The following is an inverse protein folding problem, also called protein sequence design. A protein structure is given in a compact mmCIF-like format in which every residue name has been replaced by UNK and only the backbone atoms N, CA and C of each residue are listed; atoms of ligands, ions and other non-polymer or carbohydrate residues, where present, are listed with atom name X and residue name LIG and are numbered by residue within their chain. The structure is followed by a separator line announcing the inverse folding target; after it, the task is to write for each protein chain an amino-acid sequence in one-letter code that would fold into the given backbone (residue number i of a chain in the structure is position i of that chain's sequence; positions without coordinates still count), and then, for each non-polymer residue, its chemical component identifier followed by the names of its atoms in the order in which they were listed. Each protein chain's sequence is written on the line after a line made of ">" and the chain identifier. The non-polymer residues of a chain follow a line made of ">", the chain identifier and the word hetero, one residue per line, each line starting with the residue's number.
data_IF_611063002204
#
_entry.id   IF_611063002204
#
_cell.length_a   1.000
_cell.length_b   1.000
_cell.length_c   1.000
_cell.angle_alpha   90.00
_cell.angle_beta   90.00
_cell.angle_gamma   90.00
#
_symmetry.space_group_name_H-M   'P 1'
#
loop_
_entity.id
_entity.type
_entity.pdbx_description
1 polymer ?
#
# COMPACT_ATOMS: atom_id res chain seq x y z
N UNK A 1 -5.19 -17.33 10.65
CA UNK A 1 -6.25 -16.26 10.19
C UNK A 1 -5.77 -15.08 10.53
N UNK A 2 -4.97 -13.84 10.00
CA UNK A 2 -4.73 -12.63 10.23
C UNK A 2 -5.26 -11.99 10.49
N UNK A 3 -5.70 -11.23 11.67
CA UNK A 3 -6.42 -9.85 11.78
C UNK A 3 -6.00 -8.80 11.05
N UNK A 4 -7.33 -8.20 10.29
CA UNK A 4 -6.93 -6.94 9.15
C UNK A 4 -7.87 -5.88 9.65
N UNK A 5 -7.21 -4.40 9.31
CA UNK A 5 -7.99 -3.53 9.41
C UNK A 5 -9.22 -3.37 8.29
N UNK A 6 -9.05 -4.02 7.26
CA UNK A 6 -10.18 -4.00 6.29
C UNK A 6 -11.18 -4.62 6.93
N UNK A 7 -11.59 -5.89 7.90
CA UNK A 7 -12.49 -6.30 8.58
C UNK A 7 -12.87 -5.23 9.15
N UNK A 8 -12.52 -4.47 10.12
CA UNK A 8 -13.22 -2.77 10.78
C UNK A 8 -13.95 -2.27 9.40
N UNK A 9 -13.35 -1.91 8.43
CA UNK A 9 -13.96 -1.14 7.86
C UNK A 9 -15.16 -1.63 7.02
N UNK A 10 -15.12 -2.74 6.96
CA UNK A 10 -16.56 -3.64 6.14
C UNK A 10 -17.88 -3.97 7.72
N UNK A 11 -17.06 -4.17 8.86
CA UNK A 11 -18.02 -3.88 9.99
C UNK A 11 -18.62 -2.64 9.88
N UNK A 12 -18.02 -1.99 9.81
CA UNK A 12 -18.70 -0.35 9.36
C UNK A 12 -19.24 0.27 8.43
N UNK A 13 -19.14 -0.39 7.58
CA UNK A 13 -19.55 -0.48 6.22
C UNK A 13 -21.14 -1.33 6.95
N UNK A 14 -21.32 -2.19 6.90
CA UNK A 14 -22.36 -3.50 6.99
C UNK A 14 -23.13 -2.73 7.99
N UNK A 15 -22.74 -1.86 9.12
CA UNK A 15 -23.88 -1.31 9.82
C UNK A 15 -24.48 -0.08 9.52
N UNK A 16 -23.92 0.63 8.95
CA UNK A 16 -24.50 1.53 7.83
C UNK A 16 -25.59 1.73 7.11
N UNK A 17 -26.99 2.25 7.28
CA UNK A 17 -28.17 1.35 6.70
C UNK A 17 -28.53 1.88 5.08
N UNK A 18 -27.56 3.45 5.25
CA UNK A 18 -27.58 4.25 3.80
C UNK A 18 -25.80 3.37 2.91
N UNK A 19 -25.23 2.42 3.20
CA UNK A 19 -24.42 2.09 2.59
C UNK A 19 -24.72 1.83 1.20
N UNK A 20 -23.40 1.92 0.18
CA UNK A 20 -23.25 1.28 -1.20
C UNK A 20 -23.13 0.43 -1.10
N UNK A 21 -22.38 -0.50 -2.43
CA UNK A 21 -21.96 -1.36 -3.09
C UNK A 21 -20.46 -0.90 -2.91
N UNK A 22 -19.54 -2.00 -1.85
CA UNK A 22 -18.53 -1.54 -1.54
C UNK A 22 -17.04 -2.67 -2.86
N UNK A 23 -16.70 -1.54 -2.81
CA UNK A 23 -15.15 -2.41 -3.74
C UNK A 23 -14.12 -2.27 -3.47
N UNK A 24 -13.31 -3.44 -3.13
CA UNK A 24 -11.93 -3.69 -2.57
C UNK A 24 -10.72 -3.45 -3.92
N UNK A 25 -10.12 -2.39 -3.72
CA UNK A 25 -9.46 -2.37 -4.32
C UNK A 25 -7.61 -2.63 -3.95
N UNK A 26 -6.90 -3.14 -4.44
CA UNK A 26 -5.54 -3.23 -4.01
C UNK A 26 -4.69 -4.53 -4.72
N UNK A 27 -3.57 -3.79 -4.69
CA UNK A 27 -2.19 -4.56 -5.21
C UNK A 27 -2.20 -5.97 -5.39
N UNK A 28 -1.97 -6.96 -6.04
CA UNK A 28 -2.10 -8.36 -6.26
C UNK A 28 -1.44 -8.59 -4.90
N UNK A 29 -2.13 -10.44 -4.65
CA UNK A 29 -1.90 -10.62 -3.48
C UNK A 29 -1.52 -10.23 -2.39
N UNK A 30 -2.33 -9.25 -1.92
CA UNK A 30 -2.47 -8.72 -0.86
C UNK A 30 -3.32 -8.91 0.27
N UNK A 31 -4.10 -10.05 -0.22
CA UNK A 31 -5.05 -10.82 0.60
C UNK A 31 -6.78 -10.59 0.14
N UNK A 32 -7.12 -9.60 -0.79
CA UNK A 32 -8.72 -8.96 -0.54
C UNK A 32 -9.31 -9.97 -1.17
N UNK A 33 -9.63 -11.01 -1.80
CA UNK A 33 -10.77 -12.14 -1.54
C UNK A 33 -10.99 -12.76 -0.51
N UNK A 34 -9.72 -13.26 -0.11
CA UNK A 34 -9.41 -13.98 1.26
C UNK A 34 -10.38 -13.66 2.33
N UNK A 35 -9.87 -12.19 2.58
CA UNK A 35 -10.37 -11.10 3.57
C UNK A 35 -12.02 -10.90 3.11
N UNK A 36 -12.17 -10.68 2.18
CA UNK A 36 -13.85 -10.25 1.85
C UNK A 36 -14.81 -11.52 1.89
N UNK A 37 -14.29 -12.88 1.33
CA UNK A 37 -15.08 -14.03 1.44
C UNK A 37 -15.09 -14.31 3.13
N UNK A 38 -14.06 -14.29 3.78
CA UNK A 38 -14.02 -14.59 5.44
C UNK A 38 -15.12 -13.89 6.15
N UNK A 39 -14.75 -12.17 5.89
CA UNK A 39 -15.88 -10.91 6.39
C UNK A 39 -17.43 -12.22 5.99
N UNK A 40 -17.48 -12.19 4.81
CA UNK A 40 -19.27 -12.34 4.43
C UNK A 40 -19.64 -13.49 4.54
N UNK A 41 -18.85 -14.55 4.91
CA UNK A 41 -18.98 -15.91 5.83
C UNK A 41 -18.99 -16.11 7.20
N UNK A 42 -18.95 -15.03 8.19
CA UNK A 42 -18.72 -14.60 9.46
C UNK A 42 -19.88 -14.03 9.63
N UNK A 43 -20.69 -13.16 8.75
CA UNK A 43 -21.63 -12.01 8.94
C UNK A 43 -22.42 -12.06 8.12
N UNK A 44 -22.85 -13.15 7.25
CA UNK A 44 -24.42 -13.41 6.08
C UNK A 44 -24.59 -15.03 6.47
N UNK A 45 -25.60 -15.23 6.21
CA UNK A 45 -26.26 -16.41 5.87
C UNK A 45 -26.05 -17.57 5.02
N UNK A 46 -25.92 -16.50 4.21
CA UNK A 46 -25.64 -17.09 2.52
C UNK A 46 -24.79 -16.30 2.06
N UNK A 47 -23.77 -16.66 1.38
CA UNK A 47 -22.99 -15.45 0.41
C UNK A 47 -23.01 -16.52 -1.21
N UNK A 48 -22.75 -15.48 -2.09
CA UNK A 48 -22.87 -16.16 -3.82
C UNK A 48 -21.87 -15.24 -3.80
N UNK A 49 -20.57 -16.05 -4.36
CA UNK A 49 -19.32 -16.04 -5.13
C UNK A 49 -19.17 -16.01 -6.40
N UNK A 50 -18.87 -14.74 -7.09
CA UNK A 50 -18.67 -15.25 -8.56
C UNK A 50 -17.13 -14.83 -8.81
N UNK A 51 -16.66 -15.08 -9.40
CA UNK A 51 -15.01 -14.95 -9.72
C UNK A 51 -14.82 -14.88 -11.22
N UNK A 52 -15.05 -13.65 -11.90
CA UNK A 52 -14.94 -13.56 -13.49
C UNK A 52 -13.72 -13.73 -14.16
N UNK A 53 -13.01 -14.17 -13.16
CA UNK A 53 -11.57 -14.40 -13.96
C UNK A 53 -11.60 -15.88 -14.10
N UNK A 54 -11.85 -16.89 -12.81
CA UNK A 54 -11.65 -18.10 -13.08
C UNK A 54 -12.85 -18.77 -13.21
N UNK A 55 -14.02 -17.96 -13.59
CA UNK A 55 -15.39 -18.59 -14.23
C UNK A 55 -15.99 -17.52 -15.59
N UNK A 56 -15.43 -17.68 -16.38
CA UNK A 56 -15.50 -16.40 -17.12
C UNK A 56 -17.30 -16.63 -17.93
N UNK A 57 -17.42 -17.21 -17.97
CA UNK A 57 -19.33 -18.39 -18.10
C UNK A 57 -20.10 -17.44 -16.99
N UNK A 58 -19.39 -17.13 -15.90
CA UNK A 58 -20.42 -15.89 -14.47
C UNK A 58 -20.93 -14.49 -15.61
N UNK A 59 -19.44 -14.24 -16.65
CA UNK A 59 -20.42 -12.92 -17.19
C UNK A 59 -21.65 -12.91 -17.75
N UNK A 60 -21.97 -13.85 -18.50
CA UNK A 60 -23.21 -14.02 -18.87
C UNK A 60 -25.00 -13.83 -18.07
N UNK A 61 -24.24 -13.66 -17.01
CA UNK A 61 -25.32 -13.47 -16.00
C UNK A 61 -25.73 -11.82 -16.17
N UNK A 62 -25.15 -11.26 -16.83
CA UNK A 62 -25.21 -9.77 -17.03
C UNK A 62 -24.99 -9.15 -18.24
N UNK A 63 -25.62 -9.92 -18.82
CA UNK A 63 -25.42 -9.98 -21.02
C UNK A 63 -26.86 -8.89 -21.00
N UNK A 64 -27.86 -9.26 -20.45
CA UNK A 64 -29.36 -9.13 -20.75
C UNK A 64 -29.76 -7.98 -20.33
N UNK A 65 -30.71 -7.83 -19.42
CA UNK A 65 -31.02 -6.97 -18.36
C UNK A 65 -30.19 -6.81 -16.79
N UNK A 66 -29.89 -5.43 -16.36
CA UNK A 66 -29.46 -5.39 -15.24
C UNK A 66 -30.34 -5.39 -14.05
N UNK A 67 -31.57 -5.57 -14.14
CA UNK A 67 -32.46 -5.45 -12.97
C UNK A 67 -32.34 -6.46 -12.44
N UNK A 68 -32.06 -5.91 -11.36
CA UNK A 68 -32.18 -7.30 -10.08
C UNK A 68 -32.85 -8.50 -9.79
N UNK A 69 -33.95 -8.94 -10.10
CA UNK A 69 -34.55 -9.78 -10.64
C UNK A 69 -34.29 -10.65 -11.31
N UNK A 70 -33.70 -10.17 -12.93
CA UNK A 70 -33.05 -10.94 -13.78
C UNK A 70 -31.88 -11.75 -13.66
N UNK A 71 -31.05 -10.56 -13.16
CA UNK A 71 -29.99 -10.69 -12.40
C UNK A 71 -29.97 -12.37 -11.75
N UNK A 72 -31.13 -11.83 -10.45
CA UNK A 72 -30.99 -13.31 -9.61
C UNK A 72 -31.46 -14.72 -10.41
N UNK A 73 -32.54 -14.45 -11.26
CA UNK A 73 -33.38 -15.90 -12.23
C UNK A 73 -31.96 -16.69 -12.86
N UNK A 74 -30.85 -15.48 -13.68
CA UNK A 74 -29.77 -16.00 -14.44
C UNK A 74 -28.25 -16.91 -13.06
N UNK A 75 -28.27 -16.05 -12.34
CA UNK A 75 -27.41 -16.89 -10.85
C UNK A 75 -28.22 -18.30 -10.70
N UNK A 76 -29.15 -18.39 -10.40
CA UNK A 76 -29.70 -19.59 -9.64
C UNK A 76 -29.99 -20.47 -10.84
N UNK A 77 -30.00 -20.07 -11.87
CA UNK A 77 -29.63 -20.82 -13.34
C UNK A 77 -28.79 -21.45 -13.41
N UNK A 78 -27.37 -20.99 -12.86
CA UNK A 78 -25.96 -20.97 -13.29
C UNK A 78 -25.61 -21.69 -12.19
N UNK A 79 -25.91 -21.60 -11.13
CA UNK A 79 -25.46 -22.05 -9.60
C UNK A 79 -26.99 -22.50 -8.96
N UNK A 80 -27.49 -24.09 -9.37
CA UNK A 80 -28.79 -24.20 -9.29
C UNK A 80 -28.66 -24.40 -7.12
N UNK A 81 -27.74 -24.93 -6.91
CA UNK A 81 -27.68 -24.82 -5.04
C UNK A 81 -27.50 -23.80 -4.13
N UNK A 82 -27.53 -22.36 -5.13
CA UNK A 82 -27.47 -21.14 -4.39
C UNK A 82 -28.84 -20.54 -3.74
N UNK A 83 -28.80 -20.61 -2.12
CA UNK A 83 -29.92 -19.98 -1.23
C UNK A 83 -29.78 -18.73 -1.23
N UNK A 84 -30.34 -17.47 -2.00
CA UNK A 84 -30.27 -16.27 -2.15
C UNK A 84 -31.72 -15.66 -1.13
N UNK A 85 -31.39 -15.37 0.14
CA UNK A 85 -32.38 -14.51 0.69
C UNK A 85 -32.22 -13.54 1.17
N UNK A 86 -33.02 -12.51 1.03
CA UNK A 86 -33.29 -10.80 0.97
C UNK A 86 -32.39 -10.64 2.78
N UNK A 87 -32.02 -9.72 2.65
CA UNK A 87 -31.29 -9.32 3.97
C UNK A 87 -30.07 -9.87 4.54
N UNK A 88 -30.69 -11.51 4.15
CA UNK A 88 -28.81 -12.35 4.82
C UNK A 88 -28.16 -12.87 3.91
N UNK A 89 -28.34 -12.36 2.61
CA UNK A 89 -26.93 -13.15 1.33
C UNK A 89 -26.18 -11.81 1.01
N UNK A 90 -24.91 -12.16 0.81
CA UNK A 90 -23.81 -11.16 0.63
C UNK A 90 -23.49 -11.85 -1.02
N UNK A 91 -23.46 -11.04 -2.17
CA UNK A 91 -22.81 -11.34 -3.40
C UNK A 91 -21.51 -10.44 -3.44
N UNK A 92 -20.39 -11.18 -3.60
CA UNK A 92 -18.95 -11.13 -3.59
C UNK A 92 -18.35 -11.80 -4.98
N UNK A 93 -18.25 -9.69 -5.50
CA UNK A 93 -18.13 -10.11 -7.11
C UNK A 93 -16.45 -10.43 -6.93
N UNK A 94 -15.77 -10.86 -7.78
CA UNK A 94 -14.25 -11.30 -7.48
C UNK A 94 -13.40 -10.90 -9.08
N UNK A 95 -12.56 -10.23 -8.79
CA UNK A 95 -11.76 -9.59 -10.01
C UNK A 95 -13.19 -8.86 -11.29
N UNK A 96 -13.78 -7.58 -10.46
CA UNK A 96 -14.96 -7.41 -11.18
C UNK A 96 -13.99 -6.52 -12.60
N UNK A 97 -13.11 -6.22 -12.55
CA UNK A 97 -12.96 -5.17 -13.84
C UNK A 97 -12.85 -6.29 -15.06
N UNK A 98 -13.28 -7.91 -14.66
CA UNK A 98 -13.37 -8.59 -16.11
C UNK A 98 -14.53 -8.95 -16.43
N UNK A 99 -15.40 -8.59 -15.53
CA UNK A 99 -16.97 -7.77 -15.83
C UNK A 99 -17.29 -6.81 -15.81
N UNK A 100 -17.70 -6.08 -16.83
CA UNK A 100 -17.73 -4.47 -16.56
C UNK A 100 -19.22 -4.18 -16.22
N UNK A 101 -20.02 -4.92 -16.90
CA UNK A 101 -21.36 -4.90 -16.97
C UNK A 101 -22.19 -5.55 -15.17
N UNK A 102 -21.05 -6.36 -14.50
CA UNK A 102 -21.23 -6.78 -13.16
C UNK A 102 -21.16 -5.44 -12.46
N UNK A 103 -19.86 -4.53 -12.71
CA UNK A 103 -19.73 -2.76 -11.50
C UNK A 103 -21.03 -2.34 -12.48
N UNK A 104 -20.83 -2.18 -13.27
CA UNK A 104 -22.81 -1.25 -13.73
C UNK A 104 -23.87 -1.55 -13.07
N UNK A 105 -23.92 -2.57 -12.94
CA UNK A 105 -25.43 -3.72 -12.17
C UNK A 105 -25.31 -2.94 -10.54
N UNK A 106 -24.24 -2.54 -10.15
CA UNK A 106 -24.10 -2.08 -8.56
C UNK A 106 -25.17 -0.88 -8.14
N UNK A 107 -25.43 0.03 -8.90
CA UNK A 107 -26.21 1.14 -8.97
C UNK A 107 -27.40 0.17 -9.15
N UNK A 108 -28.07 -0.91 -9.55
CA UNK A 108 -29.24 -1.41 -9.42
C UNK A 108 -29.41 -2.23 -7.99
N UNK A 109 -28.32 -2.55 -7.32
CA UNK A 109 -28.22 -3.58 -6.46
C UNK A 109 -28.39 -2.15 -5.24
N UNK A 110 -28.08 -0.82 -5.26
CA UNK A 110 -28.53 0.45 -4.16
C UNK A 110 -29.52 0.44 -3.93
N UNK A 111 -30.26 0.76 -5.90
CA UNK A 111 -31.67 1.18 -5.69
C UNK A 111 -32.60 0.00 -4.65
N UNK A 112 -31.97 -1.11 -5.80
CA UNK A 112 -32.83 -2.34 -4.75
C UNK A 112 -33.17 -2.28 -3.25
N UNK A 113 -31.76 -2.43 -2.71
CA UNK A 113 -31.28 -2.59 -1.03
C UNK A 113 -31.75 -4.12 -0.41
N UNK A 114 -31.78 -5.13 -1.22
CA UNK A 114 -32.13 -5.94 -0.55
C UNK A 114 -31.22 -6.82 -0.54
N UNK A 115 -29.94 -6.19 -0.94
CA UNK A 115 -28.86 -7.34 -1.11
C UNK A 115 -27.32 -6.45 -1.00
N UNK A 116 -26.59 -7.24 -0.03
CA UNK A 116 -25.30 -5.92 0.05
C UNK A 116 -24.05 -6.85 -0.67
N UNK A 117 -23.24 -6.32 -1.68
CA UNK A 117 -22.09 -6.45 -2.26
C UNK A 117 -21.04 -5.93 -2.16
N UNK A 118 -20.22 -6.88 -2.23
CA UNK A 118 -18.49 -6.63 -1.98
C UNK A 118 -17.88 -7.37 -3.87
N UNK A 119 -17.41 -6.56 -3.77
CA UNK A 119 -16.62 -6.28 -5.34
C UNK A 119 -15.25 -6.27 -4.77
N UNK A 120 -13.90 -7.13 -5.41
CA UNK A 120 -12.54 -7.06 -5.84
C UNK A 120 -12.06 -6.79 -6.79
N UNK A 121 -11.24 -6.27 -6.87
CA UNK A 121 -10.39 -6.29 -8.36
C UNK A 121 -8.73 -5.77 -7.83
N UNK A 122 -8.32 -5.99 -8.92
CA UNK A 122 -7.08 -5.12 -8.75
C UNK A 122 -6.88 -3.94 -9.02
N UNK A 123 -5.79 -3.03 -8.91
CA UNK A 123 -5.54 -1.39 -8.52
C UNK A 123 -5.94 -0.98 -10.36
N UNK A 124 -4.64 -1.64 -10.82
CA UNK A 124 -4.81 -1.33 -12.46
C UNK A 124 -6.57 -1.21 -13.09
N UNK A 125 -7.05 -2.75 -12.86
CA UNK A 125 -8.42 -2.84 -13.28
C UNK A 125 -9.52 -2.12 -13.14
N UNK A 126 -9.38 -1.72 -11.81
CA UNK A 126 -10.40 -1.01 -11.11
C UNK A 126 -10.59 0.36 -11.53
N UNK A 127 -9.55 0.77 -11.44
CA UNK A 127 -9.10 2.30 -12.31
C UNK A 127 -8.92 2.50 -13.79
N UNK A 128 -9.22 1.93 -14.48
CA UNK A 128 -9.80 1.88 -15.98
C UNK A 128 -8.81 1.47 -16.70
N UNK A 129 -7.24 0.64 -16.33
CA UNK A 129 -6.67 0.68 -17.17
C UNK A 129 -7.18 -0.57 -17.96
N UNK A 130 -7.70 -0.79 -19.20
CA UNK A 130 -8.25 -1.66 -20.03
C UNK A 130 -7.35 -1.84 -21.34
N UNK A 131 -7.96 -2.91 -22.07
CA UNK A 131 -6.69 -3.25 -23.54
C UNK A 131 -7.74 -2.45 -24.47
N UNK A 132 -6.69 -1.17 -25.45
CA UNK A 132 -7.89 -0.44 -25.83
C UNK A 132 -8.26 -0.77 -27.58
N UNK A 133 -8.85 -2.01 -26.87
CA UNK A 133 -9.91 -2.46 -28.54
C UNK A 133 -10.50 -1.65 -28.38
N UNK A 134 -11.12 -1.02 -29.50
CA UNK A 134 -11.87 -0.02 -29.66
C UNK A 134 -13.27 -0.94 -30.41
N UNK A 135 -13.63 -2.11 -30.45
CA UNK A 135 -14.84 -2.85 -30.61
C UNK A 135 -14.92 -3.38 -29.37
N UNK A 136 -14.64 -3.52 -28.57
CA UNK A 136 -14.90 -4.26 -27.08
C UNK A 136 -16.26 -3.49 -26.72
N UNK A 137 -17.53 -3.97 -26.91
CA UNK A 137 -18.72 -3.89 -26.17
C UNK A 137 -18.60 -3.71 -24.51
N UNK A 138 -17.18 -3.93 -24.12
CA UNK A 138 -17.44 -3.68 -22.86
C UNK A 138 -17.06 -2.42 -22.00
N UNK A 139 -17.61 -1.36 -22.57
CA UNK A 139 -17.68 0.24 -22.15
C UNK A 139 -18.56 0.25 -21.47
N UNK A 140 -18.78 -0.12 -20.31
CA UNK A 140 -19.84 -0.24 -19.54
C UNK A 140 -19.83 1.20 -18.92
N UNK A 141 -20.75 1.72 -18.40
CA UNK A 141 -20.37 3.59 -17.85
C UNK A 141 -20.07 2.61 -16.27
N UNK A 142 -19.31 3.49 -15.70
CA UNK A 142 -18.48 3.06 -14.02
C UNK A 142 -19.73 3.97 -13.57
N UNK A 143 -20.32 3.30 -12.45
CA UNK A 143 -21.83 3.62 -11.56
C UNK A 143 -20.86 4.87 -10.84
N UNK A 144 -20.64 5.93 -11.21
CA UNK A 144 -20.18 7.13 -10.39
C UNK A 144 -21.31 7.16 -9.54
N UNK A 145 -21.09 7.28 -7.84
CA UNK A 145 -21.49 7.96 -7.06
C UNK A 145 -22.53 6.93 -6.77
N UNK A 146 -22.30 5.74 -6.77
CA UNK A 146 -23.49 4.40 -6.60
C UNK A 146 -22.14 2.84 -6.18
N UNK A 147 -21.09 3.62 -5.93
CA UNK A 147 -19.51 2.66 -5.10
C UNK A 147 -19.07 3.11 -4.43
N UNK A 148 -18.66 1.99 -3.32
CA UNK A 148 -17.83 2.94 -1.97
C UNK A 148 -16.52 2.14 -2.52
N UNK A 149 -15.53 3.04 -2.54
CA UNK A 149 -14.18 1.96 -3.18
C UNK A 149 -13.04 2.22 -2.19
N UNK A 150 -12.84 1.42 -1.18
CA UNK A 150 -11.41 1.06 -0.73
C UNK A 150 -10.64 0.55 -1.01
N UNK A 151 -9.31 1.20 -0.85
CA UNK A 151 -8.10 0.63 -0.76
C UNK A 151 -7.14 -0.58 0.07
N UNK A 152 -7.25 -1.50 -0.04
CA UNK A 152 -6.46 -2.17 0.87
C UNK A 152 -5.25 -2.56 0.28
N UNK A 153 -4.13 -2.29 1.54
CA UNK A 153 -2.80 -2.51 1.29
C UNK A 153 -2.33 -4.07 1.82
N UNK A 154 -1.41 -4.70 1.36
CA UNK A 154 -0.94 -4.95 2.06
C UNK A 154 -0.28 -5.32 3.48
N UNK A 155 0.12 -6.19 4.12
CA UNK A 155 -0.24 -6.53 5.77
C UNK A 155 0.48 -4.81 6.16
N UNK A 156 0.31 -3.78 7.26
CA UNK A 156 1.45 -2.81 7.82
C UNK A 156 1.75 -3.35 9.29
N UNK A 157 2.47 -2.58 9.94
CA UNK A 157 3.40 -2.76 10.44
C UNK A 157 2.57 -3.38 12.05
N UNK A 158 1.48 -2.59 11.65
CA UNK A 158 0.58 -2.81 13.29
C UNK A 158 -0.49 -4.39 13.02
N UNK A 159 -0.72 -4.63 12.30
CA UNK A 159 -1.56 -5.77 11.80
C UNK A 159 -0.15 -7.10 11.61
N UNK A 160 0.95 -6.50 11.39
CA UNK A 160 1.92 -7.78 11.62
C UNK A 160 2.25 -7.38 13.46
N UNK A 161 2.09 -6.65 13.78
CA UNK A 161 2.58 -6.94 15.88
C UNK A 161 0.65 -7.87 15.96
N UNK A 162 -0.16 -7.24 15.64
CA UNK A 162 -1.41 -8.17 15.98
C UNK A 162 -1.21 -9.59 15.71
N UNK A 163 -0.79 -9.98 14.55
CA UNK A 163 -0.05 -11.27 14.17
C UNK A 163 0.86 -11.65 14.88
N UNK A 164 1.50 -10.91 15.77
CA UNK A 164 2.54 -11.57 16.79
C UNK A 164 2.16 -11.71 18.19
N UNK A 165 0.74 -11.29 18.17
CA UNK A 165 0.33 -11.61 19.60
C UNK A 165 0.61 -10.09 20.31
N UNK A 166 0.91 -8.94 20.34
CA UNK A 166 0.90 -8.18 20.45
C UNK A 166 -0.26 -7.05 21.38
N UNK A 167 -0.81 -7.21 22.21
CA UNK A 167 -1.96 -6.77 23.10
C UNK A 167 -2.09 -5.18 22.91
N UNK A 168 -3.66 -4.74 22.83
CA UNK A 168 -4.15 -3.44 22.63
C UNK A 168 -3.31 -2.72 23.93
N UNK A 169 -3.25 -3.29 25.45
CA UNK A 169 -2.52 -3.16 26.09
C UNK A 169 -0.93 -2.23 26.14
N UNK A 170 0.04 -3.08 24.94
CA UNK A 170 1.29 -2.73 24.49
C UNK A 170 1.26 -1.20 23.33
N UNK A 171 -0.01 -1.27 22.66
CA UNK A 171 -0.24 0.25 21.87
C UNK A 171 -1.10 1.29 22.12
N UNK A 172 -1.37 1.25 23.53
CA UNK A 172 -2.12 2.06 24.43
C UNK A 172 -0.72 2.57 25.32
N UNK A 173 0.00 2.02 25.81
CA UNK A 173 1.54 2.16 26.28
C UNK A 173 2.30 3.25 25.02
N UNK A 174 2.43 2.89 24.14
CA UNK A 174 3.20 3.37 23.24
C UNK A 174 2.74 4.72 22.89
N UNK A 175 1.21 4.85 22.52
CA UNK A 175 0.62 6.01 22.10
C UNK A 175 0.81 6.85 23.75
N UNK A 176 0.86 6.56 24.83
CA UNK A 176 0.90 7.10 26.41
C UNK A 176 2.80 7.67 26.23
N UNK A 177 3.62 6.88 26.00
CA UNK A 177 5.23 7.18 25.57
C UNK A 177 5.08 8.34 24.80
N UNK A 178 4.35 8.22 23.70
CA UNK A 178 4.27 9.43 21.86
C UNK A 178 3.96 10.92 22.39
N UNK A 179 2.79 11.02 23.38
CA UNK A 179 2.53 11.89 23.79
C UNK A 179 2.38 12.19 25.17
N UNK A 180 3.51 12.12 26.18
CA UNK A 180 4.30 12.63 26.98
C UNK A 180 5.90 12.40 26.40
N UNK A 181 5.93 12.10 25.55
CA UNK A 181 7.73 12.51 25.12
C UNK A 181 8.55 11.59 26.07
N UNK A 182 8.54 10.44 26.69
CA UNK A 182 8.75 10.04 27.82
C UNK A 182 9.55 8.29 27.02
N UNK A 183 10.56 8.22 27.47
CA UNK A 183 11.13 6.90 26.48
C UNK A 183 9.84 6.14 27.02
N UNK A 184 10.26 4.63 26.03
CA UNK A 184 9.21 3.39 26.35
C UNK A 184 10.21 2.51 27.09
N UNK A 185 9.62 1.86 28.08
CA UNK A 185 10.08 0.96 28.50
C UNK A 185 10.82 0.24 27.98
N UNK A 186 12.28 -0.50 28.47
CA UNK A 186 13.16 -1.05 27.77
C UNK A 186 12.78 -2.55 27.04
N UNK A 187 12.16 -3.52 27.85
CA UNK A 187 11.36 -4.35 27.69
C UNK A 187 10.29 -4.33 26.38
N UNK A 188 9.78 -3.21 26.22
CA UNK A 188 9.02 -3.06 25.28
C UNK A 188 9.38 -2.78 23.93
N UNK A 189 10.67 -1.67 24.53
CA UNK A 189 11.60 -0.94 22.94
C UNK A 189 12.54 -2.35 22.82
N UNK A 190 12.76 -3.05 23.36
CA UNK A 190 13.36 -4.14 22.48
C UNK A 190 12.75 -5.13 21.78
N UNK A 191 11.38 -5.58 22.37
CA UNK A 191 10.94 -5.97 21.41
C UNK A 191 9.91 -5.36 20.21
N UNK A 192 9.52 -4.06 20.30
CA UNK A 192 9.61 -3.48 19.17
C UNK A 192 10.26 -3.90 18.32
N UNK A 193 11.64 -3.06 18.73
CA UNK A 193 12.64 -3.34 17.17
C UNK A 193 12.68 -4.88 17.27
N UNK A 194 13.27 -5.92 17.28
CA UNK A 194 13.12 -7.06 17.45
C UNK A 194 11.91 -7.01 15.93
N UNK A 195 10.59 -6.59 16.50
CA UNK A 195 9.43 -7.11 15.15
C UNK A 195 9.66 -6.30 14.21
N UNK A 196 9.80 -4.82 14.43
CA UNK A 196 10.35 -4.06 13.57
C UNK A 196 11.45 -4.57 12.62
N UNK A 197 12.68 -4.99 12.80
CA UNK A 197 13.57 -5.75 12.35
C UNK A 197 13.42 -6.94 11.44
N UNK A 198 12.31 -7.93 11.57
CA UNK A 198 11.90 -9.06 11.31
C UNK A 198 10.95 -8.64 10.07
N UNK A 199 9.76 -7.63 10.51
CA UNK A 199 8.88 -7.50 9.72
C UNK A 199 9.44 -6.64 8.31
N UNK A 200 10.73 -5.68 8.35
CA UNK A 200 11.92 -5.09 7.66
C UNK A 200 11.62 -6.41 6.57
N UNK A 201 12.34 -7.77 6.81
CA UNK A 201 12.69 -8.42 6.17
C UNK A 201 11.44 -8.99 5.40
N UNK A 202 10.23 -9.51 6.26
CA UNK A 202 9.20 -10.48 5.84
C UNK A 202 8.52 -9.56 4.59
N UNK A 203 8.10 -8.28 5.10
CA UNK A 203 7.30 -7.04 4.48
C UNK A 203 5.78 -7.82 5.15
N UNK A 204 4.98 -6.78 4.64
CA UNK A 204 3.24 -7.28 4.63
C UNK A 204 2.99 -8.33 3.67
N UNK A 205 3.45 -8.84 2.53
CA UNK A 205 2.75 -9.80 1.74
C UNK A 205 1.96 -10.76 2.41
N UNK A 206 0.74 -10.97 2.74
CA UNK A 206 -0.16 -12.17 3.34
C UNK A 206 0.51 -13.39 3.32
N UNK A 207 1.59 -13.96 2.13
CA UNK A 207 2.05 -15.01 1.57
C UNK A 207 3.00 -15.61 2.60
N UNK A 208 3.68 -14.22 2.43
CA UNK A 208 5.15 -14.19 2.79
C UNK A 208 5.16 -14.44 4.42
N UNK A 209 4.24 -13.49 4.90
CA UNK A 209 4.01 -13.33 6.29
C UNK A 209 3.00 -14.67 7.07
N UNK A 210 2.90 -15.15 6.27
CA UNK A 210 2.26 -17.15 6.49
C UNK A 210 3.45 -17.46 6.78
N UNK A 211 3.92 -18.10 5.39
CA UNK A 211 5.23 -18.51 5.59
C UNK A 211 6.29 -18.15 6.87
N UNK A 212 6.41 -16.77 7.14
CA UNK A 212 7.43 -17.04 8.19
C UNK A 212 6.96 -16.86 9.50
N UNK A 213 5.38 -17.10 10.13
CA UNK A 213 4.72 -17.45 11.07
C UNK A 213 4.80 -18.93 11.21
N UNK A 214 4.37 -19.81 9.80
CA UNK A 214 4.51 -20.96 9.99
C UNK A 214 6.13 -21.89 10.20
N UNK A 215 7.02 -21.24 9.54
CA UNK A 215 8.72 -21.89 9.04
C UNK A 215 9.46 -20.98 10.16
N UNK A 216 9.55 -20.02 10.25
CA UNK A 216 10.34 -19.29 11.23
C UNK A 216 11.49 -19.24 9.35
N UNK A 217 11.39 -19.85 8.42
CA UNK A 217 12.55 -19.84 8.28
C UNK A 217 12.57 -18.56 6.82
N UNK A 218 13.38 -17.68 7.00
CA UNK A 218 13.60 -16.40 6.19
C UNK A 218 14.26 -17.19 4.59
N UNK A 219 14.87 -18.13 4.15
CA UNK A 219 15.32 -18.56 2.89
C UNK A 219 14.22 -18.64 2.27
N UNK A 220 13.05 -19.48 2.87
CA UNK A 220 11.62 -19.91 2.30
C UNK A 220 10.96 -18.65 1.91
N UNK A 221 10.79 -17.58 3.29
CA UNK A 221 9.96 -16.24 2.88
C UNK A 221 10.77 -15.52 2.09
N UNK A 222 12.28 -15.47 1.49
CA UNK A 222 12.96 -14.86 0.23
C UNK A 222 12.58 -15.53 -0.85
N UNK A 223 12.14 -16.78 -0.98
CA UNK A 223 11.59 -17.28 -1.98
C UNK A 223 10.15 -17.35 -2.69
N UNK A 224 9.61 -17.06 -1.55
CA UNK A 224 8.02 -16.48 -1.80
C UNK A 224 7.98 -15.22 -2.39
N UNK A 225 8.49 -14.57 -1.95
CA UNK A 225 8.84 -12.69 -2.22
C UNK A 225 9.30 -12.97 -3.66
N UNK A 226 10.00 -13.78 -3.66
CA UNK A 226 10.77 -13.65 -5.50
C UNK A 226 9.65 -13.89 -6.70
N UNK A 227 8.35 -15.27 -5.85
CA UNK A 227 7.74 -15.99 -6.87
C UNK A 227 7.08 -14.42 -6.84
N UNK A 228 6.47 -13.69 -5.83
CA UNK A 228 5.62 -12.18 -6.37
C UNK A 228 6.06 -11.85 -7.45
N UNK A 229 7.34 -11.29 -7.16
CA UNK A 229 8.48 -10.54 -7.92
C UNK A 229 8.22 -11.21 -9.27
N UNK A 230 8.77 -12.54 -9.86
CA UNK A 230 8.07 -12.59 -10.98
C UNK A 230 6.80 -12.93 -11.19
N UNK A 231 5.94 -12.94 -10.55
CA UNK A 231 4.44 -12.79 -10.83
C UNK A 231 4.21 -11.37 -11.02
N UNK A 232 4.67 -10.27 -10.82
CA UNK A 232 4.53 -8.96 -11.03
C UNK A 232 5.05 -8.39 -12.31
N UNK A 233 6.50 -9.45 -12.99
CA UNK A 233 6.72 -8.74 -14.11
C UNK A 233 5.89 -9.74 -15.00
N UNK A 234 5.15 -10.93 -15.01
CA UNK A 234 4.43 -11.34 -15.92
C UNK A 234 3.32 -10.56 -16.28
N UNK A 235 2.87 -9.84 -14.83
CA UNK A 235 1.87 -9.18 -14.85
C UNK A 235 1.74 -7.43 -15.69
N UNK A 236 2.84 -7.18 -15.88
CA UNK A 236 3.07 -6.70 -16.71
C UNK A 236 3.54 -6.76 -18.13
N UNK A 237 4.44 -7.62 -18.19
CA UNK A 237 3.88 -8.26 -19.57
C UNK A 237 2.44 -9.03 -20.27
N UNK A 238 1.38 -8.76 -19.40
CA UNK A 238 0.60 -9.42 -20.02
C UNK A 238 -0.70 -8.49 -20.26
N UNK A 239 -0.55 -7.01 -18.93
CA UNK A 239 -1.83 -6.01 -18.89
C UNK A 239 -0.89 -4.53 -19.21
N UNK A 240 0.28 -4.47 -19.37
CA UNK A 240 0.77 -3.29 -19.77
C UNK A 240 0.63 -3.22 -21.78
N UNK A 241 0.07 -1.88 -21.45
CA UNK A 241 0.08 -1.52 -23.39
C UNK A 241 1.20 -1.92 -23.92
N UNK A 242 1.22 -2.03 -25.39
CA UNK A 242 2.32 -2.52 -25.99
C UNK A 242 2.50 -0.52 -27.02
N UNK A 243 3.46 0.02 -26.81
CA UNK A 243 5.31 -0.64 -26.78
C UNK A 243 5.26 -0.38 -25.23
N UNK A 244 5.04 -0.25 -24.10
CA UNK A 244 5.30 0.05 -22.68
C UNK A 244 6.02 -1.17 -22.09
N UNK A 245 5.40 -2.12 -22.35
CA UNK A 245 6.38 -3.41 -21.37
C UNK A 245 7.74 -3.63 -21.38
N UNK A 246 8.37 -3.68 -22.28
CA UNK A 246 9.38 -3.46 -21.99
C UNK A 246 9.84 -2.59 -21.18
N UNK A 247 9.83 -1.09 -21.33
CA UNK A 247 10.16 -0.27 -20.48
C UNK A 247 9.30 -0.44 -18.99
N UNK A 248 8.65 -0.99 -18.66
CA UNK A 248 7.75 -0.82 -17.56
C UNK A 248 8.53 -1.89 -16.90
N UNK A 249 9.08 -3.01 -17.19
CA UNK A 249 9.83 -4.26 -16.68
C UNK A 249 11.48 -3.21 -16.30
N UNK A 250 11.75 -2.71 -17.42
CA UNK A 250 13.52 -1.71 -16.91
C UNK A 250 13.00 -0.86 -15.94
N UNK A 251 11.90 -0.15 -15.84
CA UNK A 251 11.93 0.71 -14.81
C UNK A 251 12.04 0.19 -13.37
N UNK A 252 10.84 -0.72 -13.74
CA UNK A 252 10.89 -1.63 -11.86
C UNK A 252 12.02 -2.43 -11.80
N UNK A 253 13.23 -3.15 -12.51
CA UNK A 253 14.65 -3.47 -12.13
C UNK A 253 15.12 -2.56 -11.60
N UNK A 254 14.79 -1.27 -12.38
CA UNK A 254 16.27 -0.23 -12.42
C UNK A 254 15.93 0.47 -10.55
N UNK A 255 14.93 0.07 -9.78
CA UNK A 255 14.47 0.56 -8.76
C UNK A 255 15.21 0.57 -7.54
N UNK A 256 15.83 -1.18 -7.09
CA UNK A 256 17.05 -1.41 -6.30
C UNK A 256 18.27 -0.64 -6.54
N UNK A 257 18.79 -0.47 -7.66
CA UNK A 257 19.95 0.31 -7.61
C UNK A 257 19.79 2.10 -7.76
N UNK A 258 18.69 2.00 -7.97
CA UNK A 258 18.17 3.75 -7.54
C UNK A 258 18.09 4.14 -6.35
N UNK A 259 17.53 3.96 -5.59
CA UNK A 259 17.80 3.48 -3.94
C UNK A 259 18.92 3.70 -3.69
N UNK A 260 19.81 2.71 -3.50
CA UNK A 260 21.28 2.53 -3.02
C UNK A 260 22.13 3.57 -3.50
N UNK A 261 21.72 4.79 -4.41
CA UNK A 261 22.45 5.82 -4.41
C UNK A 261 22.79 7.23 -3.29
N UNK A 262 23.56 7.71 -3.27
CA UNK A 262 23.55 8.69 -2.59
C UNK A 262 22.38 9.73 -2.93
N UNK A 263 22.58 10.07 -3.96
CA UNK A 263 20.79 10.72 -4.71
C UNK A 263 20.48 10.16 -5.12
N UNK A 264 19.12 9.87 -4.31
CA UNK A 264 17.83 9.03 -4.77
C UNK A 264 17.18 9.26 -5.49
N UNK A 265 16.74 10.58 -6.19
CA UNK A 265 15.90 11.13 -7.23
C UNK A 265 16.01 10.13 -8.30
N UNK A 266 14.75 9.60 -8.57
CA UNK A 266 14.86 8.95 -10.00
C UNK A 266 15.16 9.22 -11.18
N UNK A 267 16.22 8.84 -11.75
CA UNK A 267 16.76 9.46 -13.02
C UNK A 267 15.98 8.41 -14.24
N UNK A 268 15.43 8.53 -15.20
CA UNK A 268 15.25 7.98 -16.37
C UNK A 268 17.04 7.51 -17.20
N UNK A 269 17.53 8.26 -17.01
CA UNK A 269 19.45 7.97 -17.89
C UNK A 269 19.57 6.62 -16.88
N UNK A 270 19.16 6.49 -15.78
CA UNK A 270 19.61 5.28 -14.82
C UNK A 270 18.78 4.22 -15.25
N UNK A 271 17.57 3.85 -15.75
CA UNK A 271 17.22 2.86 -16.57
C UNK A 271 17.84 2.63 -17.28
N UNK A 272 18.00 3.04 -18.31
CA UNK A 272 18.80 2.86 -19.82
C UNK A 272 19.77 4.20 -20.33
N UNK A 273 20.99 3.80 -20.42
CA UNK A 273 21.37 4.83 -21.23
C UNK A 273 20.79 5.87 -22.22
N UNK A 274 20.82 7.00 -22.06
CA UNK A 274 20.01 8.23 -22.50
C UNK A 274 18.37 8.09 -22.49
N UNK A 275 17.98 7.44 -21.85
CA UNK A 275 16.99 7.41 -21.25
C UNK A 275 16.04 8.87 -21.21
N UNK A 276 14.78 9.00 -21.14
CA UNK A 276 14.42 10.76 -21.46
C UNK A 276 13.01 10.39 -20.72
N UNK A 277 12.29 11.24 -19.53
CA UNK A 277 11.02 11.10 -18.96
C UNK A 277 9.53 10.81 -20.13
N UNK A 278 9.88 11.80 -21.11
CA UNK A 278 8.95 11.70 -21.75
C UNK A 278 9.02 9.72 -22.53
N UNK A 279 9.67 8.84 -22.32
CA UNK A 279 10.02 7.76 -23.07
C UNK A 279 9.14 6.54 -21.69
N UNK A 280 9.18 7.05 -20.40
CA UNK A 280 9.43 5.93 -19.08
C UNK A 280 8.22 6.44 -18.79
N UNK A 281 7.77 7.51 -18.41
CA UNK A 281 6.55 8.57 -17.29
C UNK A 281 5.35 7.70 -17.65
N UNK A 282 5.09 7.07 -18.48
CA UNK A 282 3.83 6.60 -18.63
C UNK A 282 4.13 4.87 -18.17
N UNK A 283 5.22 4.47 -17.95
CA UNK A 283 5.58 2.85 -17.81
C UNK A 283 5.73 3.11 -16.37
N UNK A 284 6.75 4.08 -15.43
CA UNK A 284 6.63 4.11 -14.23
C UNK A 284 5.32 4.74 -13.94
N UNK A 285 4.24 5.64 -14.30
CA UNK A 285 3.20 5.73 -13.96
C UNK A 285 2.14 4.40 -14.03
N UNK A 286 2.66 2.99 -14.20
CA UNK A 286 1.47 1.71 -14.72
C UNK A 286 1.94 1.20 -13.52
N UNK A 287 3.18 1.20 -13.21
CA UNK A 287 3.87 0.45 -11.75
C UNK A 287 3.07 1.02 -10.29
N UNK A 288 3.03 2.27 -10.35
CA UNK A 288 2.46 3.38 -9.19
C UNK A 288 1.08 2.79 -9.44
N UNK A 289 -0.06 2.65 -10.12
CA UNK A 289 -0.80 2.07 -10.47
C UNK A 289 -1.18 0.66 -9.82
N UNK A 290 -0.33 -0.05 -10.18
CA UNK A 290 -0.61 -1.05 -10.01
C UNK A 290 -0.63 -1.34 -8.15
N UNK A 291 -0.02 -0.25 -7.42
CA UNK A 291 0.54 -0.20 -6.51
C UNK A 291 1.64 -1.05 -6.10
N UNK A 292 2.46 -1.33 -6.85
CA UNK A 292 3.79 -1.77 -6.59
C UNK A 292 5.25 -1.04 -6.34
N UNK A 293 4.42 0.62 -6.42
CA UNK A 293 5.99 1.39 -5.81
C UNK A 293 5.22 2.85 -5.42
N UNK A 294 5.53 3.48 -4.50
CA UNK A 294 4.96 4.69 -4.26
C UNK A 294 6.20 6.28 -4.71
N UNK A 295 5.58 7.14 -5.40
CA UNK A 295 6.31 8.19 -5.46
C UNK A 295 6.16 9.17 -4.00
N UNK A 296 7.88 9.79 -3.82
CA UNK A 296 7.42 10.86 -2.98
C UNK A 296 8.22 11.89 -3.49
N UNK A 297 7.47 13.08 -4.17
CA UNK A 297 7.82 14.50 -4.67
C UNK A 297 8.54 15.15 -3.98
N UNK A 298 9.48 15.91 -4.74
CA UNK A 298 10.21 17.14 -4.25
C UNK A 298 9.36 18.25 -3.74
N UNK A 299 9.48 18.98 -2.85
CA UNK A 299 8.61 20.12 -2.52
C UNK A 299 9.41 21.31 -3.09
N UNK A 300 9.02 22.71 -3.42
CA UNK A 300 9.80 23.88 -3.85
C UNK A 300 10.30 24.69 -2.72
N UNK A 301 9.16 24.42 -1.32
CA UNK A 301 9.27 24.98 0.18
C UNK A 301 8.96 23.87 0.55
N UNK A 302 9.34 23.22 2.23
CA UNK A 302 8.16 22.44 3.35
C UNK A 302 7.57 23.43 3.59
N UNK A 303 6.40 23.64 3.23
CA UNK A 303 5.15 24.91 3.59
C UNK A 303 3.54 24.14 3.18
N UNK A 304 2.72 24.03 4.13
CA UNK A 304 1.51 23.63 3.68
C UNK A 304 0.70 24.85 2.69
N UNK A 305 0.07 24.31 1.43
CA UNK A 305 -0.12 23.12 1.34
C UNK A 305 0.91 22.11 0.84
N UNK A 306 1.59 21.27 1.17
CA UNK A 306 2.24 20.42 0.43
C UNK A 306 2.31 20.17 -1.41
N UNK A 307 1.23 19.50 -1.52
CA UNK A 307 0.56 19.47 -3.06
C UNK A 307 0.75 20.42 -3.26
N UNK A 308 0.27 21.84 -3.24
CA UNK A 308 0.89 23.16 -3.92
C UNK A 308 2.46 23.51 -3.60
N UNK A 309 2.79 22.71 -3.54
CA UNK A 309 4.57 22.99 -3.33
C UNK A 309 5.28 21.70 -4.21
N UNK A 310 4.76 21.12 -4.73
CA UNK A 310 5.01 19.36 -5.02
C UNK A 310 5.36 19.90 -6.75
N UNK A 311 7.31 19.48 -6.65
CA UNK A 311 7.64 19.31 -8.26
C UNK A 311 7.45 17.68 -8.94
N UNK A 312 6.32 17.97 -9.91
CA UNK A 312 6.21 16.79 -10.24
C UNK A 312 6.83 16.08 -11.04
N UNK A 313 8.11 16.74 -11.18
CA UNK A 313 9.50 16.09 -12.21
C UNK A 313 10.43 15.74 -11.52
N UNK A 314 10.43 15.90 -9.82
CA UNK A 314 11.51 15.66 -9.01
C UNK A 314 10.84 14.62 -7.82
N UNK A 315 11.24 13.51 -7.90
CA UNK A 315 10.61 12.84 -7.17
C UNK A 315 11.62 11.22 -6.78
N UNK A 316 11.81 10.55 -5.54
CA UNK A 316 12.24 9.20 -5.54
C UNK A 316 10.99 8.10 -5.61
N UNK A 317 11.51 7.11 -5.82
CA UNK A 317 10.47 5.94 -6.10
C UNK A 317 10.72 4.78 -4.89
N UNK A 318 9.73 4.69 -4.20
CA UNK A 318 10.23 3.33 -2.80
C UNK A 318 9.54 2.05 -3.76
N UNK A 319 9.02 1.56 -2.83
CA UNK A 319 8.48 -0.37 -3.00
C UNK A 319 7.61 0.14 -1.78
N UNK A 320 6.54 -0.52 -2.65
CA UNK A 320 5.20 -0.26 -1.88
C UNK A 320 5.11 -1.08 -0.93
N UNK A 321 6.20 -2.60 -0.70
CA UNK A 321 6.40 -3.35 0.63
C UNK A 321 7.50 -3.48 0.64
N UNK A 322 8.25 -3.08 2.03
CA UNK A 322 9.61 -3.21 2.41
C UNK A 322 10.06 -4.86 2.02
N UNK A 323 9.70 -5.90 2.29
CA UNK A 323 10.11 -6.98 2.25
C UNK A 323 10.24 -7.55 0.85
N UNK A 324 9.72 -6.98 0.00
CA UNK A 324 9.59 -7.28 -1.66
C UNK A 324 10.95 -6.61 -2.09
N UNK A 325 11.18 -5.30 -1.72
CA UNK A 325 11.88 -4.32 -1.96
C UNK A 325 13.63 -5.01 -1.32
N UNK A 326 13.85 -5.83 -0.15
CA UNK A 326 14.81 -6.28 0.04
C UNK A 326 15.45 -7.50 -0.69
N UNK A 327 13.97 -8.65 -1.04
CA UNK A 327 14.31 -9.90 -2.41
C UNK A 327 14.85 -9.26 -3.80
N UNK A 328 14.59 -7.92 -3.76
CA UNK A 328 15.75 -7.60 -4.97
C UNK A 328 16.60 -7.04 -4.73
N UNK A 329 17.19 -7.04 -3.77
CA UNK A 329 18.92 -6.91 -3.34
C UNK A 329 19.53 -8.19 -3.22
N UNK A 330 20.34 -7.48 -2.85
CA UNK A 330 21.51 -9.42 -2.66
C UNK A 330 21.26 -10.47 -1.86
N UNK A 331 21.65 -11.77 -2.41
CA UNK A 331 20.79 -12.69 -1.66
C UNK A 331 21.23 -12.91 -0.12
N UNK A 332 22.16 -12.61 0.45
CA UNK A 332 23.04 -12.30 1.85
C UNK A 332 21.54 -11.17 2.61
N UNK A 333 21.41 -9.85 1.61
CA UNK A 333 20.86 -8.81 2.23
C UNK A 333 20.13 -9.06 3.48
N UNK A 334 19.13 -10.13 3.51
CA UNK A 334 17.91 -10.31 4.09
C UNK A 334 18.80 -11.27 5.67
N UNK A 335 19.82 -11.84 5.56
CA UNK A 335 20.56 -12.35 6.43
C UNK A 335 21.55 -11.50 7.22
N UNK A 336 21.78 -10.41 6.66
CA UNK A 336 22.97 -9.59 7.00
C UNK A 336 21.94 -8.25 8.14
N UNK A 337 20.35 -8.19 7.72
CA UNK A 337 19.90 -7.34 8.38
C UNK A 337 19.48 -7.93 9.94
N UNK A 338 19.08 -9.69 9.69
CA UNK A 338 19.53 -10.47 11.00
C UNK A 338 20.61 -10.15 11.77
N UNK A 339 21.69 -9.73 11.33
CA UNK A 339 22.78 -9.87 12.36
C UNK A 339 23.46 -8.51 12.37
N UNK A 340 22.36 -7.66 11.78
CA UNK A 340 23.02 -6.16 12.04
C UNK A 340 23.61 -5.09 11.79
N UNK A 341 24.10 -6.21 10.44
CA UNK A 341 25.33 -5.84 9.08
C UNK A 341 24.92 -5.30 7.86
N UNK A 342 23.98 -4.25 8.23
CA UNK A 342 23.20 -3.72 7.14
C UNK A 342 24.17 -2.75 6.02
N UNK A 343 25.29 -2.46 6.05
CA UNK A 343 26.42 -1.91 5.23
C UNK A 343 25.86 -0.90 4.34
N UNK A 344 26.39 -0.06 3.16
CA UNK A 344 25.50 0.59 2.41
C UNK A 344 24.06 0.52 1.82
N UNK A 345 23.52 -0.36 1.99
CA UNK A 345 21.93 -0.21 2.11
C UNK A 345 20.94 0.09 3.05
N UNK A 346 21.58 0.49 3.99
CA UNK A 346 20.93 1.12 5.55
C UNK A 346 19.80 1.92 5.42
N UNK A 347 20.67 3.17 4.81
CA UNK A 347 19.82 4.12 4.36
C UNK A 347 18.70 4.07 3.83
N UNK A 348 18.57 3.56 2.21
CA UNK A 348 18.06 2.91 1.52
C UNK A 348 16.93 1.82 2.32
N UNK A 349 16.51 1.09 3.06
CA UNK A 349 16.49 0.00 3.36
C UNK A 349 15.42 1.04 4.35
N UNK A 350 15.40 1.37 5.18
CA UNK A 350 14.85 2.51 6.98
C UNK A 350 13.79 3.54 5.74
N UNK A 351 14.41 4.22 4.55
CA UNK A 351 13.89 5.00 4.10
C UNK A 351 12.33 4.20 3.11
N UNK A 352 12.67 3.54 2.61
CA UNK A 352 11.86 2.51 2.35
C UNK A 352 10.92 1.68 3.03
N UNK A 353 10.96 1.31 4.12
CA UNK A 353 10.10 1.33 5.38
C UNK A 353 9.77 2.35 5.86
N UNK A 354 9.84 3.63 6.32
CA UNK A 354 8.88 4.52 6.27
C UNK A 354 8.24 4.96 4.99
N UNK A 355 8.65 5.25 3.80
CA UNK A 355 7.84 5.28 2.89
C UNK A 355 6.39 4.28 2.78
N UNK A 356 6.71 3.18 3.08
CA UNK A 356 5.84 2.11 3.21
C UNK A 356 4.83 2.30 4.23
N UNK A 357 5.55 2.39 5.39
CA UNK A 357 4.58 2.61 6.58
C UNK A 357 3.58 3.93 6.13
N UNK A 358 4.34 5.32 6.35
CA UNK A 358 3.40 5.90 5.29
C UNK A 358 2.41 5.90 4.42
N UNK A 359 2.71 5.66 3.50
CA UNK A 359 1.86 5.25 2.02
C UNK A 359 0.75 3.68 2.59
N UNK A 360 0.90 3.40 3.43
CA UNK A 360 -0.09 2.72 3.77
C UNK A 360 -0.75 3.03 4.97
N UNK A 361 -0.56 4.46 5.62
CA UNK A 361 -1.66 5.01 6.29
C UNK A 361 -2.59 5.77 5.03
N UNK A 362 -2.42 5.99 3.85
CA UNK A 362 -2.70 6.77 2.63
C UNK A 362 -2.31 8.02 2.72
N UNK A 363 -0.73 8.04 3.20
CA UNK A 363 -0.15 9.38 2.80
C UNK A 363 0.51 9.66 1.69
N UNK A 364 0.05 10.88 0.96
CA UNK A 364 1.14 11.16 0.27
C UNK A 364 2.46 11.77 0.61
N UNK A 365 3.88 10.67 -0.34
CA UNK A 365 4.81 11.07 0.20
C UNK A 365 5.49 12.44 -0.45
N UNK A 366 6.21 13.10 0.58
CA UNK A 366 6.93 14.37 -0.03
C UNK A 366 8.67 14.45 1.11
N UNK A 367 9.49 14.86 0.03
CA UNK A 367 10.69 15.53 0.61
C UNK A 367 11.01 16.63 0.36
N UNK A 368 12.39 16.81 0.98
CA UNK A 368 12.56 18.45 0.35
C UNK A 368 14.38 18.14 0.35
N UNK A 369 14.91 18.99 -1.22
CA UNK A 369 15.73 18.50 -1.89
C UNK A 369 16.14 19.99 -2.24
N UNK A 370 17.21 20.95 -1.85
CA UNK A 370 18.12 21.75 -2.93
C UNK A 370 19.22 21.43 -3.54
N UNK A 371 19.47 22.23 -4.81
CA UNK A 371 20.42 22.16 -5.19
C UNK A 371 22.05 22.87 -3.78
N UNK A 372 22.08 23.41 -3.45
CA UNK A 372 22.67 23.99 -2.05
C UNK A 372 23.11 22.81 -0.86
N UNK A 373 22.72 21.46 -1.52
CA UNK A 373 22.98 19.82 -0.47
C UNK A 373 22.22 20.44 0.58
N UNK A 374 20.98 21.29 0.83
CA UNK A 374 19.48 20.70 1.97
C UNK A 374 18.67 19.76 1.65
N UNK A 375 18.59 18.50 2.56
CA UNK A 375 17.90 17.24 2.09
C UNK A 375 17.06 17.11 3.33
N UNK A 376 16.13 16.59 3.02
CA UNK A 376 15.37 16.29 4.39
C UNK A 376 13.97 14.83 4.14
N UNK A 377 14.33 13.96 4.43
CA UNK A 377 13.90 12.61 4.21
C UNK A 377 12.28 12.62 3.64
N UNK A 378 11.86 12.89 4.79
CA UNK A 378 10.13 13.37 4.34
C UNK A 378 9.79 14.68 4.80
N UNK A 379 8.73 15.09 4.23
CA UNK A 379 7.81 16.04 4.97
C UNK A 379 6.39 15.77 4.68
N UNK A 380 5.98 15.86 6.55
CA UNK A 380 4.80 15.77 6.01
C UNK A 380 3.53 16.95 6.81
N UNK A 381 2.55 16.41 6.63
CA UNK A 381 1.19 17.36 7.49
C UNK A 381 1.51 16.19 9.06
N UNK A 382 1.54 16.96 10.26
CA UNK A 382 1.27 16.26 11.43
C UNK A 382 0.90 17.07 12.68
N UNK A 383 -0.19 17.03 12.92
CA UNK A 383 -0.74 17.45 13.76
C UNK A 383 -0.82 18.77 13.79
N UNK A 384 -1.66 19.13 12.23
CA UNK A 384 -2.17 20.40 11.63
C UNK A 384 -0.94 21.10 10.91
N UNK A 385 0.66 20.72 11.45
CA UNK A 385 1.60 21.42 11.32
C UNK A 385 2.54 20.82 10.30
N UNK A 386 3.31 21.74 9.30
CA UNK A 386 4.45 21.33 8.55
C UNK A 386 5.74 20.43 9.32
N UNK A 387 5.73 19.35 9.24
CA UNK A 387 6.69 18.74 10.04
C UNK A 387 7.92 17.88 9.02
N UNK A 388 9.10 17.97 9.74
CA UNK A 388 10.48 17.39 8.89
C UNK A 388 10.35 15.86 9.22
N UNK A 389 10.74 14.77 8.72
CA UNK A 389 11.07 13.97 9.12
C UNK A 389 12.42 13.52 8.89
N UNK A 390 13.36 12.75 9.37
CA UNK A 390 14.38 13.11 8.86
C UNK A 390 15.03 10.63 9.51
N UNK A 391 15.62 9.88 8.76
CA UNK A 391 15.49 8.69 8.85
C UNK A 391 16.84 8.43 9.06
N UNK A 392 17.38 7.88 10.29
CA UNK A 392 18.82 7.97 10.35
C UNK A 392 18.97 6.26 10.78
N UNK A 393 20.07 5.33 10.58
CA UNK A 393 20.01 4.13 11.40
C UNK A 393 20.79 3.88 12.26
N UNK A 394 21.78 5.42 12.82
CA UNK A 394 22.58 5.77 13.66
C UNK A 394 22.12 7.07 14.33
N UNK A 395 23.23 7.28 15.44
CA UNK A 395 23.21 8.71 15.78
C UNK A 395 23.33 10.02 15.17
N UNK A 396 23.01 9.86 13.93
CA UNK A 396 24.01 10.44 12.87
C UNK A 396 23.36 12.05 12.90
N UNK A 397 23.75 13.26 12.24
CA UNK A 397 23.32 14.49 12.40
C UNK A 397 22.37 14.58 11.56
N UNK A 398 21.28 15.97 12.13
CA UNK A 398 20.43 16.10 11.37
C UNK A 398 21.06 17.85 10.96
N UNK A 399 22.25 18.02 9.79
CA UNK A 399 22.45 19.14 9.63
C UNK A 399 21.25 20.05 8.97
N UNK A 400 21.06 19.54 7.69
CA UNK A 400 19.86 20.26 6.83
C UNK A 400 18.72 20.69 7.49
N UNK A 401 18.02 19.71 8.38
CA UNK A 401 17.04 19.66 9.72
C UNK A 401 17.40 20.91 10.41
N UNK A 402 18.44 20.88 11.01
CA UNK A 402 18.80 22.32 11.95
C UNK A 402 19.08 23.59 11.15
N UNK A 403 19.29 23.54 10.30
CA UNK A 403 19.27 24.81 8.96
C UNK A 403 18.04 25.51 8.83
N UNK A 404 17.22 24.48 8.53
CA UNK A 404 15.94 24.98 7.95
C UNK A 404 14.47 25.33 9.01
N UNK A 405 15.21 24.67 10.08
CA UNK A 405 14.56 25.17 12.11
C UNK A 405 15.03 26.32 12.43
N UNK A 406 15.95 27.24 11.65
CA UNK A 406 16.85 28.03 12.49
C UNK A 406 16.41 29.34 11.72
N UNK A 407 15.64 28.83 10.53
CA UNK A 407 15.12 30.29 9.19
C UNK A 407 13.63 29.95 9.37
N UNK A 408 13.02 29.83 10.17
CA UNK A 408 11.47 29.84 10.38
C UNK A 408 10.79 30.81 9.74
N UNK A 409 11.50 31.79 9.29
CA UNK A 409 10.75 32.91 8.76
C UNK A 409 10.57 33.16 7.06
N UNK A 410 11.71 31.55 6.42
CA UNK A 410 11.86 31.38 5.34
C UNK A 410 11.12 30.06 4.97
N UNK A 411 10.99 29.24 5.78
CA UNK A 411 10.28 28.00 5.70
C UNK A 411 9.42 27.57 6.67
N UNK A 412 9.06 28.87 6.93
CA UNK A 412 7.23 28.71 8.18
C UNK A 412 7.30 26.59 8.51
N UNK A 413 8.54 26.42 9.00
CA UNK A 413 8.91 24.94 9.50
C UNK A 413 9.32 25.10 11.54
N UNK A 414 8.59 24.83 12.35
CA UNK A 414 8.70 25.42 13.58
C UNK A 414 9.04 23.75 14.08
N UNK A 415 9.18 22.27 13.71
CA UNK A 415 9.72 21.03 14.17
C UNK A 415 9.64 19.87 13.32
N UNK A 416 10.40 19.66 14.03
CA UNK A 416 10.90 17.80 13.13
C UNK A 416 11.14 17.00 14.00
N UNK A 417 11.12 15.70 13.44
CA UNK A 417 11.01 14.42 13.95
C UNK A 417 12.59 13.32 13.03
N UNK A 418 12.95 12.91 14.37
CA UNK A 418 14.16 12.16 13.83
C UNK A 418 13.74 10.53 14.20
N UNK A 419 13.43 9.90 13.32
CA UNK A 419 13.44 8.32 13.46
C UNK A 419 14.87 7.63 13.12
N UNK A 420 14.36 6.62 14.01
CA UNK A 420 16.24 5.90 13.92
C UNK A 420 15.95 4.70 15.22
N UNK A 421 17.40 4.05 15.39
CA UNK A 421 17.37 3.01 16.34
C UNK A 421 17.78 3.35 17.85
N UNK A 422 17.11 4.02 17.99
CA UNK A 422 17.27 5.15 19.72
C UNK A 422 15.41 5.10 20.28
N UNK A 423 15.77 5.47 21.80
CA UNK A 423 14.10 5.59 22.25
C UNK A 423 13.65 7.16 22.11
N UNK A 424 12.86 7.44 22.40
CA UNK A 424 11.92 8.72 22.65
C UNK A 424 13.21 9.91 23.09
N UNK A 425 12.90 10.92 22.83
CA UNK A 425 14.15 12.06 23.09
C UNK A 425 13.75 13.28 22.20
N UNK A 426 14.11 14.28 23.24
CA UNK A 426 13.79 15.46 22.84
C UNK A 426 14.77 16.09 22.78
N UNK A 427 15.26 17.29 21.84
CA UNK A 427 16.38 18.09 21.70
C UNK A 427 16.10 19.31 21.02
N UNK A 428 15.75 20.60 21.48
CA UNK A 428 14.70 21.99 21.01
C UNK A 428 13.99 21.60 20.42
N UNK A 429 13.96 21.95 18.99
CA UNK A 429 12.63 21.34 18.42
C UNK A 429 12.50 20.21 17.42
N UNK A 430 13.33 19.10 18.13
CA UNK A 430 13.54 17.55 17.67
C UNK A 430 12.85 16.69 18.27
N UNK A 431 11.74 16.07 17.64
CA UNK A 431 11.67 15.02 18.45
C UNK A 431 12.43 13.72 18.45
N UNK A 432 12.87 12.96 18.68
CA UNK A 432 13.79 11.49 18.75
C UNK A 432 12.71 10.49 18.90
N UNK A 433 12.40 9.95 17.59
CA UNK A 433 11.47 8.51 17.82
C UNK A 433 11.92 7.21 17.25
N UNK A 434 11.74 5.95 18.41
CA UNK A 434 11.99 4.67 17.21
C UNK A 434 11.25 4.60 16.28
N UNK A 435 12.24 3.95 15.14
CA UNK A 435 11.19 3.99 13.70
C UNK A 435 10.38 2.99 13.99
N UNK A 436 9.70 1.89 14.82
CA UNK A 436 8.71 1.24 14.99
C UNK A 436 7.58 2.33 15.60
N UNK A 437 7.68 3.49 16.02
CA UNK A 437 6.82 4.19 16.12
C UNK A 437 5.77 5.13 15.11
N UNK A 438 6.53 4.98 13.80
CA UNK A 438 6.01 5.63 12.79
C UNK A 438 4.80 5.26 12.32
N UNK A 439 4.13 4.38 12.54
CA UNK A 439 2.82 3.94 12.49
C UNK A 439 1.97 4.69 13.34
N UNK A 440 2.37 5.30 14.41
CA UNK A 440 1.74 5.80 15.21
C UNK A 440 1.39 7.45 14.70
N UNK A 441 2.46 8.20 13.64
CA UNK A 441 1.94 9.83 13.36
C UNK A 441 1.51 9.32 12.36
N UNK A 442 -0.35 9.54 12.90
CA UNK A 442 -1.53 9.30 11.99
C UNK A 442 -1.61 11.09 11.47
#
# INVERSE_FOLDING_TARGET
>A
MFRRKIEQVLLDWKKNKDKMPIVIKGCRQCGKTFSVLDFARKNYGNVVYLDFFLNPQYKSIFDDSLEIDNILVNISTLLPNVRIVPGDTCFVFDEIQDCPRARTSLKFFKIDGRFDVICTGSLLGVSGYRSQDPDDDRFAPVPVGYEKIVEMYPMDFEEWLWTNGIQEAVFRKLEDCLSSLVPVPEVIHRRMTQLLQQYVIVGGMPRAVTTFMETHNIQEVVSVQNAIIEGYKTDMLKYAPQPDKPRIRECFESIPKQLSRENKKFAYAQVRANGRGRDYQGSLQWIEDAGIIRKCYNLEIPELPLDGNAISEQFKVYMADTGLFISMLERETAHDILNGNLFGYKGAIFENLIADIFGKMGRKLYYYRKDSGLEVDFVMRYDGECTLVEVKASSGNVKSTKTILAHPEKYHVSRAIKLGNFNIGTSDQITTLPLYMAFLLK
#
